data_IF_355434353953
#
_entry.id   IF_355434353953
#
_cell.length_a   1.000
_cell.length_b   1.000
_cell.length_c   1.000
_cell.angle_alpha   90.00
_cell.angle_beta   90.00
_cell.angle_gamma   90.00
#
_symmetry.space_group_name_H-M   'P 1'
#
loop_
_entity.id
_entity.type
_entity.pdbx_description
1 polymer ?
#
# COMPACT_ATOMS: atom_id res chain seq x y z
N UNK A 1 -9.04 15.76 -4.17
CA UNK A 1 -9.39 14.55 -5.33
C UNK A 1 -9.73 13.53 -4.34
N UNK A 2 -11.43 13.05 -4.34
CA UNK A 2 -11.51 11.89 -3.75
C UNK A 2 -11.36 10.36 -3.98
N UNK A 3 -9.80 10.11 -3.90
CA UNK A 3 -10.24 8.49 -4.66
C UNK A 3 -11.32 7.14 -4.09
N UNK A 4 -11.79 6.97 -3.19
CA UNK A 4 -12.69 6.14 -2.78
C UNK A 4 -14.29 6.15 -4.08
N UNK A 5 -14.07 7.67 -4.00
CA UNK A 5 -15.35 7.79 -4.83
C UNK A 5 -14.81 7.68 -6.24
N UNK A 6 -14.09 7.58 -6.97
CA UNK A 6 -13.74 7.54 -8.36
C UNK A 6 -12.82 5.91 -8.40
N UNK A 7 -12.40 5.49 -7.46
CA UNK A 7 -11.91 4.35 -7.47
C UNK A 7 -12.53 3.13 -5.98
N UNK A 8 -13.69 3.06 -6.10
CA UNK A 8 -14.28 2.95 -5.09
C UNK A 8 -13.74 1.09 -4.70
N UNK A 9 -13.89 0.27 -6.14
CA UNK A 9 -12.88 -0.89 -6.42
C UNK A 9 -11.21 -1.18 -6.40
N UNK A 10 -10.21 -0.13 -5.80
CA UNK A 10 -9.07 0.22 -5.94
C UNK A 10 -8.16 -1.34 -4.94
N UNK A 11 -7.75 -2.25 -5.83
CA UNK A 11 -7.19 -3.15 -4.80
C UNK A 11 -5.32 -2.91 -4.96
N UNK A 12 -4.95 -2.59 -5.66
CA UNK A 12 -3.65 -2.23 -5.73
C UNK A 12 -3.05 -0.79 -6.22
N UNK A 13 -2.62 0.14 -5.94
CA UNK A 13 -2.07 1.41 -6.17
C UNK A 13 -0.44 1.46 -6.07
N UNK A 14 0.21 1.37 -7.14
CA UNK A 14 2.23 1.71 -7.44
C UNK A 14 1.95 2.72 -7.81
N UNK A 15 2.92 3.85 -7.16
CA UNK A 15 2.99 5.29 -7.59
C UNK A 15 4.66 5.43 -7.46
N UNK A 16 5.42 4.10 -7.13
CA UNK A 16 6.77 4.12 -6.44
C UNK A 16 7.40 4.78 -7.47
N UNK A 17 8.57 5.49 -7.15
CA UNK A 17 9.56 6.02 -8.11
C UNK A 17 8.64 7.38 -9.06
N UNK A 18 8.05 8.45 -8.30
CA UNK A 18 7.73 9.43 -9.02
C UNK A 18 7.97 10.70 -7.99
N UNK A 19 7.45 11.90 -9.08
CA UNK A 19 7.76 13.08 -7.93
C UNK A 19 6.66 13.73 -7.79
N UNK A 20 5.30 13.03 -6.96
CA UNK A 20 4.20 13.08 -6.23
C UNK A 20 4.66 14.16 -5.37
N UNK A 21 4.37 14.96 -4.54
CA UNK A 21 4.09 16.01 -3.88
C UNK A 21 2.81 16.23 -3.03
N UNK A 22 3.07 17.02 -2.23
CA UNK A 22 2.01 17.46 -1.19
C UNK A 22 1.69 15.95 0.21
N UNK A 23 0.25 16.46 0.48
CA UNK A 23 -0.03 15.14 1.55
C UNK A 23 -0.53 14.05 1.15
N UNK A 24 -0.39 12.67 1.78
CA UNK A 24 -1.18 11.47 1.35
C UNK A 24 -2.85 12.12 1.46
N UNK A 25 -3.67 11.99 0.92
CA UNK A 25 -4.93 12.44 0.79
C UNK A 25 -5.91 11.36 1.38
N UNK A 26 -6.74 11.29 2.70
CA UNK A 26 -7.32 11.04 3.96
C UNK A 26 -8.50 9.65 3.13
N UNK A 27 -8.59 9.92 1.79
CA UNK A 27 -9.89 9.56 1.02
C UNK A 27 -9.14 7.71 0.64
N UNK A 28 -7.86 7.76 0.83
CA UNK A 28 -6.85 6.73 0.74
C UNK A 28 -7.50 5.62 1.96
N UNK A 29 -8.00 6.01 3.28
CA UNK A 29 -8.36 5.18 4.12
C UNK A 29 -9.32 4.70 4.12
N UNK A 30 -10.27 4.94 3.14
CA UNK A 30 -11.56 4.92 2.49
C UNK A 30 -11.95 3.32 1.71
N UNK A 31 -11.20 3.11 1.08
CA UNK A 31 -10.43 2.07 -0.48
C UNK A 31 -10.50 0.55 0.87
N UNK A 32 -11.85 0.24 1.19
CA UNK A 32 -11.91 -1.05 1.67
C UNK A 32 -11.21 -2.25 0.77
N UNK A 33 -10.90 -2.44 -0.15
CA UNK A 33 -10.34 -3.41 -1.01
C UNK A 33 -9.08 -3.26 -0.97
N UNK A 34 -8.73 -2.14 -0.83
CA UNK A 34 -7.17 -1.98 -1.22
C UNK A 34 -6.03 -2.67 -0.06
N UNK A 35 -5.12 -3.90 -1.21
CA UNK A 35 -4.38 -4.69 -0.37
C UNK A 35 -2.79 -4.15 -0.53
N UNK A 36 -2.69 -3.49 -1.95
CA UNK A 36 -1.34 -3.07 -1.84
C UNK A 36 -1.22 -1.31 -2.15
N UNK A 37 -0.33 -0.53 -1.86
CA UNK A 37 -0.18 1.15 -1.66
C UNK A 37 1.18 1.38 -1.55
N UNK A 38 1.78 1.43 -2.67
CA UNK A 38 3.43 1.27 -2.95
C UNK A 38 3.48 2.75 -3.41
N UNK A 39 3.71 3.75 -2.49
CA UNK A 39 4.20 5.32 -2.89
C UNK A 39 5.99 5.88 -2.40
N UNK A 40 6.45 4.35 -2.20
CA UNK A 40 7.88 4.69 -1.95
C UNK A 40 8.73 5.65 -3.31
N UNK A 41 9.75 6.19 -2.59
CA UNK A 41 10.65 7.70 -3.29
C UNK A 41 9.92 8.51 -4.17
N UNK A 42 9.06 9.34 -3.34
CA UNK A 42 8.36 10.60 -3.64
C UNK A 42 8.65 11.54 -2.96
N UNK A 43 8.41 12.88 -3.05
CA UNK A 43 7.90 14.33 -2.39
C UNK A 43 7.00 14.24 -1.49
N UNK A 44 6.06 13.46 -1.17
CA UNK A 44 4.90 13.06 -0.02
C UNK A 44 5.61 13.96 1.18
N UNK A 45 5.01 14.78 1.67
CA UNK A 45 5.03 15.58 3.06
C UNK A 45 3.64 15.09 3.78
N UNK A 46 4.25 16.38 5.59
CA UNK A 46 3.01 15.99 6.31
C UNK A 46 2.91 14.66 7.25
N UNK A 47 1.70 14.31 8.14
CA UNK A 47 1.46 13.55 8.85
C UNK A 47 1.31 11.90 8.46
N UNK A 48 1.51 11.13 9.15
CA UNK A 48 0.96 9.61 9.16
C UNK A 48 -0.59 10.29 9.48
N UNK A 49 -1.67 9.81 8.64
CA UNK A 49 -2.61 9.20 8.54
C UNK A 49 -3.27 7.96 10.03
N UNK A 50 -3.44 9.22 11.10
CA UNK A 50 -3.97 7.53 11.68
C UNK A 50 -5.10 6.79 11.24
N UNK A 51 -6.35 7.07 10.77
CA UNK A 51 -6.90 7.16 9.77
C UNK A 51 -6.91 5.51 8.89
N UNK A 52 -5.41 5.26 8.78
CA UNK A 52 -5.26 4.22 7.99
C UNK A 52 -5.37 2.64 8.57
N UNK A 53 -6.16 2.72 10.30
CA UNK A 53 -6.55 1.95 11.05
C UNK A 53 -7.89 1.44 10.30
N UNK A 54 -8.64 2.04 8.97
CA UNK A 54 -9.74 1.74 8.47
C UNK A 54 -9.71 1.12 7.40
N UNK A 55 -8.05 1.00 6.77
CA UNK A 55 -7.89 0.07 6.19
C UNK A 55 -7.95 -1.60 6.10
N UNK A 56 -8.93 -2.13 6.50
CA UNK A 56 -8.71 -3.58 6.48
C UNK A 56 -8.24 -4.49 5.83
N UNK A 57 -8.71 -4.30 4.83
CA UNK A 57 -7.80 -5.61 3.26
C UNK A 57 -6.20 -5.70 3.36
N UNK A 58 -5.33 -4.27 3.68
CA UNK A 58 -4.06 -3.73 3.25
C UNK A 58 -2.76 -4.89 3.79
N UNK A 59 -2.14 -5.26 2.79
CA UNK A 59 -0.91 -6.03 3.32
C UNK A 59 0.05 -5.23 3.11
N UNK A 60 0.36 -4.58 2.41
CA UNK A 60 1.59 -3.79 1.92
C UNK A 60 1.27 -2.27 1.69
N UNK A 61 2.17 -1.84 2.39
CA UNK A 61 2.41 0.01 2.40
C UNK A 61 3.54 -0.03 2.57
N UNK A 62 4.10 0.87 1.27
CA UNK A 62 4.89 1.33 1.32
C UNK A 62 5.36 2.91 0.94
N UNK A 63 5.79 3.50 1.81
CA UNK A 63 5.67 4.72 1.52
C UNK A 63 7.56 5.61 1.89
N UNK A 64 8.32 4.73 2.19
CA UNK A 64 9.66 5.12 2.58
C UNK A 64 10.54 5.95 1.11
N UNK A 65 11.41 6.59 2.18
CA UNK A 65 12.17 7.55 0.26
C UNK A 65 10.75 8.92 0.28
N UNK A 66 10.41 9.57 1.14
CA UNK A 66 9.30 10.41 1.37
C UNK A 66 10.04 11.53 2.58
N UNK A 67 8.56 12.51 2.93
CA UNK A 67 9.35 13.47 3.75
C UNK A 67 8.02 13.43 4.68
N UNK A 68 7.56 12.39 5.05
CA UNK A 68 6.42 11.76 5.73
C UNK A 68 6.97 11.90 7.72
N UNK A 69 6.17 12.45 8.42
CA UNK A 69 6.97 12.68 9.81
C UNK A 69 5.60 12.17 10.61
N UNK A 70 5.45 12.05 11.79
CA UNK A 70 4.62 11.63 13.11
C UNK A 70 4.56 10.58 13.23
N UNK A 71 3.54 9.82 14.08
CA UNK A 71 3.45 8.49 14.77
C UNK A 71 3.18 7.29 13.77
N UNK A 72 3.21 6.72 13.35
CA UNK A 72 2.70 5.28 12.81
C UNK A 72 1.21 5.22 13.31
N UNK A 73 -0.09 4.96 13.37
CA UNK A 73 -1.43 4.12 14.00
C UNK A 73 -0.34 2.76 14.57
N UNK A 74 -0.45 2.62 15.68
CA UNK A 74 -0.43 1.57 16.23
C UNK A 74 -1.09 0.22 15.85
N UNK A 75 -2.40 0.21 14.92
CA UNK A 75 -2.97 -1.00 14.44
C UNK A 75 -2.18 -1.36 13.21
N UNK A 76 -1.41 -0.59 12.61
CA UNK A 76 -0.64 -1.39 11.04
C UNK A 76 0.89 -1.30 11.38
N UNK A 77 1.18 -1.85 13.17
CA UNK A 77 1.79 -1.98 13.25
C UNK A 77 3.60 -2.25 12.30
N UNK A 78 4.54 -1.42 12.67
CA UNK A 78 5.46 -1.30 12.29
C UNK A 78 5.98 -0.74 10.76
N UNK A 79 6.65 0.47 10.42
CA UNK A 79 6.98 0.92 9.43
C UNK A 79 7.70 -0.07 8.94
N UNK A 80 7.40 -1.25 7.71
CA UNK A 80 7.53 -2.18 6.78
C UNK A 80 7.14 -3.47 7.16
N UNK A 81 6.48 -3.69 6.89
CA UNK A 81 5.37 -5.57 6.83
C UNK A 81 4.49 -5.42 7.65
N UNK A 82 2.99 -5.57 7.77
CA UNK A 82 1.88 -6.38 8.17
C UNK A 82 2.69 -7.76 7.66
N UNK A 83 3.03 -8.43 8.66
CA UNK A 83 3.17 -9.90 8.62
C UNK A 83 2.41 -10.39 7.83
N UNK A 84 1.76 -11.14 6.86
CA UNK A 84 1.12 -11.89 6.15
C UNK A 84 1.42 -13.24 6.74
N UNK A 85 0.90 -14.73 7.28
CA UNK A 85 0.93 -15.15 8.13
C UNK A 85 1.38 -16.35 6.97
N UNK A 86 2.75 -16.68 7.00
CA UNK A 86 4.05 -17.59 5.98
C UNK A 86 4.65 -17.21 4.76
N UNK A 87 4.71 -16.14 5.11
CA UNK A 87 5.73 -15.11 4.21
C UNK A 87 7.28 -14.74 4.84
N UNK A 88 8.15 -15.18 4.53
CA UNK A 88 9.67 -14.65 5.19
C UNK A 88 9.83 -13.57 4.01
N UNK A 89 9.83 -12.15 4.49
CA UNK A 89 9.89 -10.71 4.12
C UNK A 89 11.43 -10.22 3.57
N UNK A 90 12.35 -11.10 3.53
CA UNK A 90 13.22 -10.59 3.30
C UNK A 90 14.10 -10.56 1.83
N UNK A 91 12.59 -10.93 0.82
CA UNK A 91 12.98 -11.07 -0.69
C UNK A 91 12.17 -10.79 -1.23
N UNK A 92 10.86 -10.15 -0.63
CA UNK A 92 9.73 -9.78 -1.61
C UNK A 92 9.52 -8.45 -2.18
N UNK A 93 10.81 -7.81 -2.56
CA UNK A 93 10.53 -6.66 -3.69
C UNK A 93 11.36 -6.27 -5.37
N UNK A 94 12.54 -7.20 -5.30
CA UNK A 94 13.28 -6.76 -6.16
C UNK A 94 12.51 -8.58 -7.02
N UNK A 95 12.23 -9.58 -6.77
CA UNK A 95 11.46 -10.70 -8.00
C UNK A 95 10.20 -10.44 -7.97
N UNK A 96 9.33 -9.88 -7.52
CA UNK A 96 7.84 -9.54 -8.74
C UNK A 96 7.81 -9.19 -9.31
N UNK A 97 8.94 -8.88 -10.40
CA UNK A 97 8.90 -7.60 -11.63
C UNK A 97 9.71 -8.49 -12.55
N UNK A 98 10.44 -9.61 -12.50
CA UNK A 98 11.28 -10.41 -13.15
C UNK A 98 11.23 -12.00 -13.50
N UNK A 99 10.56 -12.50 -12.67
CA UNK A 99 10.31 -14.19 -12.93
C UNK A 99 8.43 -14.88 -13.43
N UNK A 100 7.66 -13.68 -12.81
CA UNK A 100 6.10 -14.43 -13.49
C UNK A 100 5.55 -13.81 -14.28
N UNK A 101 5.48 -14.38 -15.46
CA UNK A 101 4.01 -13.53 -16.40
C UNK A 101 2.94 -13.55 -15.50
N UNK A 102 2.05 -12.37 -15.86
CA UNK A 102 1.08 -12.21 -15.45
C UNK A 102 0.07 -13.24 -15.13
N UNK A 103 -0.15 -14.22 -15.72
CA UNK A 103 -0.82 -15.42 -15.76
C UNK A 103 -1.04 -16.27 -14.00
N UNK A 104 0.48 -16.02 -13.27
CA UNK A 104 0.65 -16.78 -12.07
C UNK A 104 0.04 -15.67 -10.85
N UNK A 105 -0.08 -14.45 -11.09
CA UNK A 105 -0.45 -13.67 -10.30
C UNK A 105 -1.71 -14.33 -9.43
N UNK A 106 -3.05 -14.38 -11.11
CA UNK A 106 -4.52 -15.16 -10.20
C UNK A 106 -4.41 -16.27 -9.89
N UNK A 107 -3.53 -17.29 -9.92
CA UNK A 107 -3.58 -18.42 -8.86
C UNK A 107 -3.19 -17.86 -8.12
N UNK A 108 -3.28 -16.78 -7.39
CA UNK A 108 -2.70 -16.37 -5.41
C UNK A 108 -4.10 -15.56 -4.99
N UNK A 109 -4.88 -15.48 -6.01
CA UNK A 109 -5.84 -14.86 -5.40
C UNK A 109 -7.32 -15.97 -4.97
N UNK A 110 -7.47 -15.64 -4.08
CA UNK A 110 -8.83 -16.65 -3.32
C UNK A 110 -9.52 -16.28 -4.53
N UNK A 111 -9.83 -17.48 -5.14
CA UNK A 111 -11.25 -17.57 -6.60
C UNK A 111 -12.35 -16.61 -6.05
N UNK A 112 -12.69 -16.03 -6.23
CA UNK A 112 -13.98 -14.83 -6.12
C UNK A 112 -15.43 -15.80 -6.64
N UNK A 113 -16.66 -15.91 -6.04
CA UNK A 113 -17.14 -16.57 -6.96
C UNK A 113 -18.06 -15.65 -8.15
#
# INVERSE_FOLDING_TARGET
MNLDQRFPQLVALYLSENHLNGTIPLSICNLKNLLVLSLRSNELSGKFPQAWSLLQEIWVIDVAYNNLSGKLPNSIGVPGIKRAPGVDLTIAIEFLYWTYPPTAVQSWLPSYP
#
